data_IF_312177148861
#
_entry.id   IF_312177148861
#
_cell.length_a   1.000
_cell.length_b   1.000
_cell.length_c   1.000
_cell.angle_alpha   90.00
_cell.angle_beta   90.00
_cell.angle_gamma   90.00
#
_symmetry.space_group_name_H-M   'P 1'
#
loop_
_entity.id
_entity.type
_entity.pdbx_description
1 polymer ?
#
# COMPACT_ATOMS: atom_id res chain seq x y z
N UNK A 1 2.58 12.87 -1.58
CA UNK A 1 3.30 12.53 -3.03
C UNK A 1 2.37 11.78 -3.52
N UNK A 2 2.16 12.29 -5.27
CA UNK A 2 1.41 11.71 -6.40
C UNK A 2 2.74 11.37 -7.75
N UNK A 3 1.51 10.38 -8.17
CA UNK A 3 2.79 9.67 -9.47
C UNK A 3 1.98 9.17 -10.20
N UNK A 4 2.33 8.95 -11.55
CA UNK A 4 1.60 8.43 -12.37
C UNK A 4 2.06 7.14 -12.84
N UNK A 5 1.06 6.39 -13.06
CA UNK A 5 0.92 5.36 -13.56
C UNK A 5 1.72 4.84 -15.19
N UNK A 6 1.98 3.81 -15.49
CA UNK A 6 2.28 3.16 -17.34
C UNK A 6 0.55 2.80 -17.57
N UNK A 7 0.67 2.98 -18.73
CA UNK A 7 -0.66 2.85 -19.67
C UNK A 7 -0.30 1.59 -19.71
N UNK A 8 0.75 0.58 -19.70
CA UNK A 8 0.45 -1.01 -20.35
C UNK A 8 0.81 -1.27 -18.72
N UNK A 9 0.31 -1.27 -17.69
CA UNK A 9 0.43 -2.36 -16.65
C UNK A 9 2.11 -2.38 -15.94
N UNK A 10 2.45 -2.87 -14.66
CA UNK A 10 3.75 -2.92 -14.23
C UNK A 10 4.54 -2.23 -13.75
N UNK A 11 3.69 -0.94 -12.77
CA UNK A 11 4.11 0.35 -12.30
C UNK A 11 3.67 -0.15 -11.09
N UNK A 12 4.89 -0.55 -10.13
CA UNK A 12 5.35 -0.84 -8.85
C UNK A 12 6.08 0.31 -8.30
N UNK A 13 5.43 0.79 -6.96
CA UNK A 13 5.91 1.81 -5.99
C UNK A 13 6.10 1.27 -4.38
N UNK A 14 6.96 1.18 -3.99
CA UNK A 14 7.79 0.38 -2.63
C UNK A 14 7.70 1.89 -1.48
N UNK A 15 7.57 1.42 -0.58
CA UNK A 15 7.97 2.26 0.06
C UNK A 15 8.98 1.61 1.60
N UNK A 16 9.92 2.12 2.14
CA UNK A 16 10.59 1.63 3.78
C UNK A 16 10.17 2.56 4.81
N UNK A 17 10.37 1.52 5.47
CA UNK A 17 10.34 2.19 7.11
C UNK A 17 11.09 1.46 7.90
N UNK A 18 11.88 2.25 8.86
CA UNK A 18 12.41 1.83 10.19
C UNK A 18 11.83 2.41 11.56
N UNK A 19 11.84 2.20 12.36
CA UNK A 19 11.21 2.26 13.79
C UNK A 19 12.41 2.44 14.57
N UNK A 20 13.04 3.55 14.93
CA UNK A 20 14.43 4.41 16.13
C UNK A 20 15.51 2.79 14.77
N UNK A 21 16.09 2.11 16.01
CA UNK A 21 17.10 1.57 15.84
C UNK A 21 16.56 -0.35 14.96
N UNK A 22 15.19 -0.63 14.50
CA UNK A 22 14.53 -1.81 14.09
C UNK A 22 15.52 -1.81 13.05
N UNK A 23 14.41 -3.36 12.23
CA UNK A 23 15.17 -3.70 11.21
C UNK A 23 14.22 -1.87 10.23
N UNK A 24 15.38 -2.55 8.81
CA UNK A 24 13.99 -1.88 7.88
C UNK A 24 13.14 -2.66 7.26
N UNK A 25 11.82 -2.33 6.83
CA UNK A 25 11.34 -3.37 6.87
C UNK A 25 10.35 -2.15 5.53
N UNK A 26 9.87 -2.92 4.63
CA UNK A 26 9.07 -2.63 3.17
C UNK A 26 8.12 -2.82 2.91
N UNK A 27 7.36 -2.46 1.75
CA UNK A 27 6.45 -2.94 1.19
C UNK A 27 5.96 -2.00 0.05
N UNK A 28 4.74 -2.57 -0.51
CA UNK A 28 4.77 -2.77 -1.84
C UNK A 28 3.50 -1.39 -1.49
N UNK A 29 3.26 -0.21 -1.64
CA UNK A 29 2.56 1.22 -1.53
C UNK A 29 1.69 0.81 -2.64
N UNK A 30 1.53 0.64 -3.90
CA UNK A 30 0.88 0.51 -5.04
C UNK A 30 1.38 -0.66 -6.29
N UNK A 31 0.94 -1.74 -6.24
CA UNK A 31 1.20 -2.58 -7.35
C UNK A 31 -0.11 -1.84 -8.52
N UNK A 32 0.06 -1.71 -9.46
CA UNK A 32 -0.79 -1.55 -10.67
C UNK A 32 -1.64 -3.03 -11.15
N UNK A 33 -1.35 -3.99 -10.87
CA UNK A 33 -1.80 -5.41 -11.05
C UNK A 33 -2.84 -5.65 -10.23
N UNK A 34 -2.05 -4.97 -8.93
CA UNK A 34 -3.18 -5.32 -7.28
C UNK A 34 -4.48 -4.41 -7.36
N UNK A 35 -4.10 -3.16 -7.36
CA UNK A 35 -4.28 -2.11 -7.31
C UNK A 35 -5.19 -1.15 -7.89
N UNK A 36 -4.88 -1.05 -9.27
CA UNK A 36 -5.38 -0.11 -9.92
C UNK A 36 -7.15 0.27 -10.26
N UNK A 37 -7.78 -0.72 -9.64
CA UNK A 37 -9.72 -0.77 -9.51
C UNK A 37 -9.71 -0.63 -8.15
N UNK A 38 -9.21 -0.93 -6.72
CA UNK A 38 -9.20 -1.47 -5.29
C UNK A 38 -8.77 0.26 -5.00
N UNK A 39 -8.26 1.24 -5.02
CA UNK A 39 -7.68 2.11 -4.40
C UNK A 39 -9.26 3.47 -4.70
N UNK A 40 -9.52 4.07 -4.06
CA UNK A 40 -10.37 5.33 -4.04
C UNK A 40 -10.60 6.95 -4.71
N UNK A 41 -10.75 6.88 -5.62
CA UNK A 41 -10.20 8.12 -6.18
C UNK A 41 -9.11 8.31 -6.71
N UNK A 42 -7.77 7.01 -7.41
CA UNK A 42 -6.76 6.79 -7.15
C UNK A 42 -6.13 7.44 -6.20
N UNK A 43 -6.13 7.34 -4.97
CA UNK A 43 -5.86 7.45 -3.89
C UNK A 43 -5.80 6.27 -2.85
N UNK A 44 -4.37 5.83 -2.75
CA UNK A 44 -4.37 4.22 -1.71
C UNK A 44 -3.74 5.00 -0.25
N UNK A 45 -5.13 4.25 0.40
CA UNK A 45 -4.54 5.21 2.40
C UNK A 45 -4.29 4.20 2.48
N UNK A 46 -3.10 4.19 3.58
CA UNK A 46 -2.36 3.21 4.11
C UNK A 46 -2.22 3.73 5.41
N UNK A 47 -2.33 2.76 6.58
CA UNK A 47 -1.99 2.72 7.86
C UNK A 47 -1.31 1.63 8.34
N UNK A 48 0.19 2.46 8.85
CA UNK A 48 1.15 1.75 9.07
C UNK A 48 1.28 1.20 10.12
N UNK A 49 2.02 -0.19 10.76
CA UNK A 49 1.89 -0.54 12.24
C UNK A 49 2.81 -1.60 12.12
N UNK A 50 3.39 -1.46 12.90
CA UNK A 50 4.56 -1.90 13.38
C UNK A 50 4.16 -3.91 12.78
N UNK A 51 3.14 -4.25 13.13
CA UNK A 51 2.78 -5.48 12.60
C UNK A 51 2.80 -5.48 11.42
N UNK A 52 2.69 -4.49 10.87
CA UNK A 52 2.13 -4.42 8.96
C UNK A 52 1.27 -3.12 8.39
N UNK A 53 1.60 -3.30 7.25
CA UNK A 53 0.50 -2.32 6.80
C UNK A 53 -1.15 -2.25 6.09
N UNK A 54 -1.75 -1.89 6.43
CA UNK A 54 -3.24 -2.04 5.85
C UNK A 54 -4.03 -0.91 5.01
N UNK A 55 -4.29 -1.21 3.97
CA UNK A 55 -4.66 -0.17 3.46
C UNK A 55 -6.56 -0.34 3.77
N UNK A 56 -6.81 1.01 3.68
CA UNK A 56 -8.36 1.68 3.40
C UNK A 56 -9.06 0.88 1.87
N UNK A 57 -10.11 0.07 1.82
CA UNK A 57 -10.69 -0.19 0.68
C UNK A 57 -12.36 -0.08 1.15
N UNK A 58 -12.43 0.93 -0.09
CA UNK A 58 -14.09 1.55 0.19
C UNK A 58 -15.00 0.45 -0.12
N UNK A 59 -14.93 -0.43 -0.80
CA UNK A 59 -15.73 -1.51 -1.48
C UNK A 59 -15.53 -2.25 0.01
N UNK A 60 -14.97 -2.36 0.76
CA UNK A 60 -14.92 -3.25 2.41
C UNK A 60 -15.89 -2.64 3.52
N UNK A 61 -17.05 -3.07 4.07
CA UNK A 61 -17.51 -2.75 5.01
C UNK A 61 -16.96 -1.59 5.79
N UNK A 62 -17.07 0.06 5.90
CA UNK A 62 -16.17 0.96 6.05
C UNK A 62 -15.24 1.07 7.52
N UNK A 63 -14.99 -0.26 8.39
CA UNK A 63 -14.37 -0.64 9.37
C UNK A 63 -13.42 -1.64 8.74
N UNK A 64 -13.60 -1.92 7.97
CA UNK A 64 -12.55 -3.42 7.56
C UNK A 64 -11.45 -2.76 6.88
N UNK A 65 -10.06 -3.07 7.19
CA UNK A 65 -8.56 -2.35 6.29
C UNK A 65 -8.60 -3.60 6.21
N UNK A 66 -7.92 -3.85 5.00
CA UNK A 66 -7.24 -4.92 4.17
C UNK A 66 -5.53 -5.20 4.68
N UNK A 67 -4.97 -5.62 5.56
CA UNK A 67 -3.83 -5.91 5.96
C UNK A 67 -3.32 -6.50 5.21
N UNK A 68 -1.86 -6.26 5.34
CA UNK A 68 -0.50 -6.76 4.48
C UNK A 68 0.05 -7.21 5.51
N UNK A 69 1.15 -7.99 5.05
CA UNK A 69 2.62 -8.31 6.08
C UNK A 69 3.59 -7.65 5.02
N UNK A 70 4.82 -7.60 6.32
CA UNK A 70 5.81 -6.74 5.67
C UNK A 70 6.56 -7.65 4.18
N UNK A 71 6.88 -6.65 3.30
CA UNK A 71 7.77 -7.61 2.19
C UNK A 71 9.47 -8.25 2.85
N UNK A 72 10.09 -8.89 2.56
CA UNK A 72 11.05 -9.84 3.07
C UNK A 72 11.86 -9.94 2.20
#
# INVERSE_FOLDING_TARGET
>A
MSFRTKIFYGTLFFCSFEWGNGPVLHFDVYDQIRDQNKCDDNVCKWYVHKDGPCRYEPQLDSSDRKCYPWNH
#
